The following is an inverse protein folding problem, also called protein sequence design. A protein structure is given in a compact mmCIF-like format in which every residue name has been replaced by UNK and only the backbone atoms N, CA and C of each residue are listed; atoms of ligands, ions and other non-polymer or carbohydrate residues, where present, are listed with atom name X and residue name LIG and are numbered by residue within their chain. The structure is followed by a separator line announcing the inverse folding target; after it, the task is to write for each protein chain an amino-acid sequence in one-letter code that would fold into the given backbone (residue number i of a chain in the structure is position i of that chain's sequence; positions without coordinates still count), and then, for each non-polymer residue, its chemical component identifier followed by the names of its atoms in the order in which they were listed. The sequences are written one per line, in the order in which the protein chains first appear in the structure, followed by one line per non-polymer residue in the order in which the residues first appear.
data_IF_189607878961
#
_entry.id   IF_189607878961
#
_cell.length_a   1.000
_cell.length_b   1.000
_cell.length_c   1.000
_cell.angle_alpha   90.00
_cell.angle_beta   90.00
_cell.angle_gamma   90.00
#
_symmetry.space_group_name_H-M   'P 1'
#
loop_
_entity.id
_entity.type
_entity.pdbx_description
1 polymer ?
#
# COMPACT_ATOMS: atom_id res chain seq x y z
N UNK A 1 -39.32 12.97 19.86
CA UNK A 1 -37.59 12.01 19.63
C UNK A 1 -37.09 12.63 18.49
N UNK A 2 -36.13 13.40 18.11
CA UNK A 2 -35.33 13.89 16.86
C UNK A 2 -34.30 12.96 16.56
N UNK A 3 -34.47 12.25 15.51
CA UNK A 3 -33.64 11.16 14.56
C UNK A 3 -33.00 12.79 13.99
N UNK A 4 -31.61 12.98 14.14
CA UNK A 4 -30.98 13.77 12.85
C UNK A 4 -29.95 12.90 12.12
N UNK A 5 -29.76 13.04 11.04
CA UNK A 5 -28.58 12.17 10.23
C UNK A 5 -26.88 12.46 10.56
N UNK A 6 -26.45 13.04 11.43
CA UNK A 6 -25.46 13.55 11.90
C UNK A 6 -25.67 12.29 13.43
N UNK A 7 -26.32 12.73 14.02
CA UNK A 7 -26.64 11.46 15.14
C UNK A 7 -26.50 9.75 14.67
N UNK A 8 -27.24 9.52 13.36
CA UNK A 8 -26.91 8.06 12.11
C UNK A 8 -25.70 8.16 12.13
N UNK A 9 -24.97 9.12 11.24
CA UNK A 9 -23.53 8.61 11.43
C UNK A 9 -22.74 8.57 12.18
N UNK A 10 -22.95 9.19 13.18
CA UNK A 10 -21.47 8.60 14.54
C UNK A 10 -22.18 7.57 14.97
N UNK A 11 -23.14 6.87 14.62
CA UNK A 11 -22.96 5.55 15.11
C UNK A 11 -22.72 4.85 14.11
N UNK A 12 -23.50 4.88 13.19
CA UNK A 12 -22.65 3.96 11.52
C UNK A 12 -21.36 3.59 11.08
N UNK A 13 -20.20 4.81 11.72
CA UNK A 13 -19.21 5.25 11.79
C UNK A 13 -18.70 4.80 13.18
N UNK A 14 -18.23 3.87 13.35
CA UNK A 14 -17.39 2.98 14.30
C UNK A 14 -16.49 4.23 14.49
N UNK A 15 -15.76 4.18 15.23
CA UNK A 15 -14.73 4.71 15.46
C UNK A 15 -13.52 4.39 15.15
N UNK A 16 -13.38 4.48 14.03
CA UNK A 16 -12.31 4.37 12.92
C UNK A 16 -10.75 4.66 13.61
N UNK A 17 -10.42 3.63 14.12
CA UNK A 17 -8.41 4.02 14.46
C UNK A 17 -7.96 4.33 13.56
N UNK A 18 -7.62 5.72 12.76
CA UNK A 18 -7.07 6.00 12.03
C UNK A 18 -5.20 5.54 12.03
N UNK A 19 -5.05 4.70 11.12
CA UNK A 19 -4.13 4.29 11.11
C UNK A 19 -2.53 5.43 11.45
N UNK A 20 -2.06 5.56 12.65
CA UNK A 20 -1.46 6.66 12.80
C UNK A 20 -0.47 7.09 11.38
N UNK A 21 0.32 6.06 10.71
CA UNK A 21 0.87 6.57 9.05
C UNK A 21 -0.26 7.49 8.61
N UNK A 22 -1.35 6.60 7.93
CA UNK A 22 -2.81 7.61 7.74
C UNK A 22 -2.25 9.45 8.12
N UNK A 23 -2.59 9.50 9.55
CA UNK A 23 -2.86 10.35 10.22
C UNK A 23 -1.68 11.67 9.80
N UNK A 24 -0.56 11.16 9.80
CA UNK A 24 0.64 12.00 9.46
C UNK A 24 0.73 12.00 7.81
N UNK A 25 0.33 10.94 7.26
CA UNK A 25 0.51 11.64 5.51
C UNK A 25 -0.75 12.65 5.45
N UNK A 26 -1.79 13.15 6.33
CA UNK A 26 -2.34 13.82 5.96
C UNK A 26 -1.90 15.46 6.59
N UNK A 27 -1.26 14.90 7.43
CA UNK A 27 -0.52 16.20 8.35
C UNK A 27 0.56 16.61 7.37
N UNK A 28 0.98 16.04 6.76
CA UNK A 28 2.70 16.24 5.90
C UNK A 28 2.15 17.56 4.88
N UNK A 29 3.01 18.40 4.58
CA UNK A 29 2.93 19.51 3.62
C UNK A 29 3.93 19.35 2.17
N UNK A 30 2.41 18.12 1.53
CA UNK A 30 3.04 17.53 0.41
C UNK A 30 1.43 18.13 -0.59
N UNK A 31 1.74 18.31 -1.75
CA UNK A 31 0.98 18.15 -2.83
C UNK A 31 -0.19 16.83 -2.72
N UNK A 32 -1.43 17.17 -3.00
CA UNK A 32 -2.31 16.45 -3.08
C UNK A 32 -2.50 14.50 -3.60
N UNK A 33 -1.86 15.26 -4.71
CA UNK A 33 -1.95 13.95 -5.65
C UNK A 33 -0.42 12.85 -4.84
N UNK A 34 0.46 13.65 -4.48
CA UNK A 34 1.45 12.68 -3.44
C UNK A 34 0.57 12.10 -2.05
N UNK A 35 -0.32 12.50 -1.50
CA UNK A 35 -1.04 12.38 -0.27
C UNK A 35 -1.66 11.20 -0.47
N UNK A 36 -2.70 10.96 -2.07
CA UNK A 36 -4.08 10.32 -2.75
C UNK A 36 -3.11 9.11 -2.94
N UNK A 37 -1.85 8.98 -3.47
CA UNK A 37 -0.93 8.05 -4.29
C UNK A 37 -0.27 6.89 -2.76
N UNK A 38 0.28 7.64 -1.73
CA UNK A 38 0.40 7.01 -0.64
C UNK A 38 -0.42 6.78 0.56
N UNK A 39 -1.69 7.35 0.68
CA UNK A 39 -2.90 6.71 1.18
C UNK A 39 -3.01 5.32 0.09
N UNK A 40 -3.35 5.51 -1.34
CA UNK A 40 -3.16 3.78 -2.31
C UNK A 40 -2.48 2.97 -1.33
N UNK A 41 -1.26 3.12 -1.55
CA UNK A 41 -0.17 1.95 -1.03
C UNK A 41 0.12 1.78 0.25
N UNK A 42 -0.70 2.70 1.08
CA UNK A 42 -0.89 2.00 3.13
C UNK A 42 -2.00 0.75 2.57
N UNK A 43 -3.09 1.58 2.03
CA UNK A 43 -4.38 0.36 1.90
C UNK A 43 -4.02 -0.71 0.71
N UNK A 44 -2.72 -0.69 0.26
CA UNK A 44 -2.39 -1.71 -1.09
C UNK A 44 -3.39 -1.69 -2.15
N UNK A 45 -3.75 -0.69 -2.51
CA UNK A 45 -4.39 -0.59 -3.56
C UNK A 45 -3.83 0.05 -4.49
N UNK A 46 -2.91 0.18 -4.95
CA UNK A 46 -2.10 -0.02 -6.21
C UNK A 46 -2.11 -1.04 -7.24
N UNK A 47 -2.16 -0.24 -8.44
CA UNK A 47 -2.67 -1.34 -9.62
C UNK A 47 -1.26 -2.11 -9.67
N UNK A 48 -1.08 -3.73 -9.18
CA UNK A 48 -0.46 -4.06 -9.13
C UNK A 48 -0.58 -5.46 -9.35
N UNK A 49 0.25 -6.09 -10.01
CA UNK A 49 -0.89 -7.80 -10.43
C UNK A 49 -0.98 -8.15 -9.31
N UNK A 50 -0.77 -8.63 -8.10
CA UNK A 50 -1.67 -8.76 -7.05
C UNK A 50 -2.65 -8.52 -6.71
N UNK A 51 -2.78 -7.33 -6.62
CA UNK A 51 -4.28 -6.34 -6.51
C UNK A 51 -5.36 -6.71 -7.88
N UNK A 52 -4.91 -6.89 -9.03
CA UNK A 52 -5.91 -7.38 -10.57
C UNK A 52 -6.32 -8.87 -9.77
N UNK A 53 -4.82 -10.09 -9.71
CA UNK A 53 -5.53 -10.99 -9.96
C UNK A 53 -6.66 -11.43 -8.11
N UNK A 54 -6.35 -10.32 -6.67
CA UNK A 54 -7.33 -10.05 -6.11
C UNK A 54 -8.73 -9.45 -6.75
N UNK A 55 -8.75 -8.68 -7.64
CA UNK A 55 -10.40 -8.19 -8.59
C UNK A 55 -10.60 -9.68 -9.18
N UNK A 56 -9.67 -10.62 -9.35
CA UNK A 56 -10.38 -11.78 -10.59
C UNK A 56 -10.07 -11.66 -11.70
N UNK A 57 -8.73 -10.54 -11.94
CA UNK A 57 -8.14 -10.28 -13.34
C UNK A 57 -6.81 -10.66 -13.38
N UNK A 58 -7.04 -11.91 -14.27
CA UNK A 58 -5.94 -12.80 -14.54
C UNK A 58 -4.75 -12.33 -15.85
N UNK A 59 -3.78 -11.46 -15.27
CA UNK A 59 -2.29 -11.72 -16.54
C UNK A 59 -1.76 -12.62 -16.57
N UNK A 60 -1.34 -13.14 -17.67
CA UNK A 60 -0.19 -14.30 -17.59
C UNK A 60 1.53 -13.74 -17.24
N UNK A 61 1.68 -12.92 -17.59
CA UNK A 61 2.59 -11.99 -17.32
C UNK A 61 2.95 -11.90 -15.83
N UNK A 62 3.58 -12.55 -14.90
CA UNK A 62 4.58 -12.01 -13.27
C UNK A 62 5.16 -11.31 -13.43
N UNK A 63 6.07 -11.24 -14.21
CA UNK A 63 7.30 -10.30 -14.01
C UNK A 63 6.96 -8.76 -13.44
N UNK A 64 7.75 -8.72 -12.54
CA UNK A 64 8.01 -7.20 -11.88
C UNK A 64 8.65 -6.00 -12.76
N UNK A 65 7.60 -4.92 -12.63
CA UNK A 65 7.66 -3.64 -14.00
C UNK A 65 8.92 -3.39 -13.70
N UNK A 66 9.87 -3.21 -13.09
CA UNK A 66 10.96 -2.23 -12.10
C UNK A 66 12.44 -3.27 -11.82
N UNK A 67 12.13 -4.29 -12.16
CA UNK A 67 13.04 -5.89 -12.39
C UNK A 67 13.14 -6.56 -13.08
N UNK A 68 11.87 -6.47 -13.85
CA UNK A 68 11.74 -7.70 -15.03
C UNK A 68 12.09 -9.01 -14.53
N UNK A 69 12.44 -8.97 -13.49
CA UNK A 69 11.75 -10.91 -12.53
C UNK A 69 11.00 -11.54 -12.70
N UNK A 70 10.72 -12.73 -13.64
CA UNK A 70 9.80 -13.04 -12.90
C UNK A 70 8.85 -13.65 -12.11
N UNK A 71 8.54 -12.25 -10.94
CA UNK A 71 8.06 -12.82 -9.33
C UNK A 71 6.97 -12.21 -9.51
N UNK A 72 5.36 -12.45 -8.55
CA UNK A 72 4.47 -11.88 -8.41
C UNK A 72 4.88 -10.12 -8.06
N UNK A 73 4.29 -9.04 -9.02
CA UNK A 73 4.33 -7.57 -8.49
C UNK A 73 3.39 -7.87 -7.30
N UNK A 74 4.10 -7.38 -6.38
CA UNK A 74 3.37 -6.89 -5.01
C UNK A 74 3.68 -5.24 -4.50
N UNK A 75 2.46 -4.66 -3.65
CA UNK A 75 3.18 -3.41 -3.16
C UNK A 75 4.69 -3.73 -2.38
N UNK A 76 5.07 -4.34 -1.66
CA UNK A 76 6.04 -4.58 -0.81
C UNK A 76 6.87 -4.90 -1.51
N UNK A 77 7.12 -5.45 -3.16
CA UNK A 77 7.98 -5.90 -3.72
C UNK A 77 8.23 -4.65 -4.85
N UNK A 78 7.40 -3.83 -5.10
CA UNK A 78 7.66 -2.94 -5.56
C UNK A 78 8.59 -1.45 -5.20
N UNK A 79 8.18 -1.11 -3.64
CA UNK A 79 8.62 -0.09 -3.25
C UNK A 79 9.69 -0.93 -2.23
N UNK A 80 9.71 -1.91 -2.13
CA UNK A 80 10.76 -2.28 -0.80
C UNK A 80 11.92 -3.15 -1.34
N UNK A 81 11.61 -4.90 -1.74
CA UNK A 81 12.26 -5.40 -2.14
C UNK A 81 12.84 -5.84 -3.55
N UNK A 82 12.53 -4.91 -4.06
CA UNK A 82 12.88 -5.21 -6.07
C UNK A 82 14.53 -4.15 -5.52
N UNK A 83 15.07 -4.53 -6.60
CA UNK A 83 16.56 -4.22 -6.78
C UNK A 83 16.42 -2.95 -7.23
N UNK A 84 15.54 -2.58 -8.34
CA UNK A 84 15.63 -1.22 -8.40
C UNK A 84 15.43 -0.14 -7.11
N UNK A 85 14.55 -0.56 -6.46
CA UNK A 85 13.80 -0.19 -5.15
C UNK A 85 14.64 0.20 -3.93
N UNK A 86 15.43 -1.27 -3.81
CA UNK A 86 16.59 -1.07 -3.03
C UNK A 86 18.11 -0.05 -3.26
N UNK A 87 18.63 -0.12 -4.70
CA UNK A 87 18.65 0.84 -5.38
C UNK A 87 18.73 2.59 -4.71
N UNK A 88 17.12 2.77 -4.77
CA UNK A 88 16.63 4.31 -4.28
C UNK A 88 16.64 4.37 -3.43
N UNK A 89 16.34 3.13 -2.44
CA UNK A 89 16.59 3.23 -1.09
C UNK A 89 18.21 3.45 -0.41
N UNK A 90 18.63 3.10 -0.98
CA UNK A 90 20.44 3.11 -0.52
C UNK A 90 20.80 4.58 -1.13
N UNK A 91 20.34 4.96 -2.04
CA UNK A 91 20.49 6.46 -2.01
C UNK A 91 19.63 7.53 -1.26
N UNK A 92 18.40 7.17 -1.18
CA UNK A 92 17.83 8.18 -0.11
C UNK A 92 18.04 8.20 1.26
N UNK A 93 18.05 7.00 1.86
CA UNK A 93 18.35 6.82 2.93
C UNK A 93 18.98 5.54 3.59
N UNK A 94 20.35 5.65 2.89
CA UNK A 94 21.95 4.80 3.26
C UNK A 94 21.73 3.78 4.47
N UNK A 95 20.82 4.00 5.43
CA UNK A 95 20.93 3.39 6.94
C UNK A 95 19.33 2.73 6.76
N UNK A 96 18.53 2.52 5.61
CA UNK A 96 17.61 1.93 5.80
C UNK A 96 17.56 0.76 5.09
N UNK A 97 17.00 -0.46 5.95
CA UNK A 97 17.19 -2.00 5.72
C UNK A 97 15.46 -2.20 5.45
N UNK A 98 14.65 -2.76 4.60
CA UNK A 98 13.66 -3.65 4.68
C UNK A 98 13.46 -4.53 5.89
N UNK A 99 12.74 -4.30 6.77
CA UNK A 99 12.26 -5.26 8.08
C UNK A 99 11.83 -6.22 7.11
N UNK A 100 12.31 -7.42 7.92
CA UNK A 100 12.29 -8.62 7.64
C UNK A 100 10.99 -9.37 7.51
N UNK A 101 10.71 -10.29 6.23
CA UNK A 101 9.33 -10.89 5.81
C UNK A 101 8.52 -11.67 6.73
N UNK A 102 7.01 -11.27 6.74
CA UNK A 102 6.46 -12.34 7.43
C UNK A 102 5.54 -12.98 5.72
N UNK A 103 6.78 -14.35 5.35
CA UNK A 103 6.26 -14.87 4.49
C UNK A 103 4.92 -15.84 4.45
N UNK A 104 4.11 -14.80 4.03
CA UNK A 104 2.76 -15.83 3.12
C UNK A 104 2.86 -16.85 2.41
N UNK A 105 4.26 -17.88 2.68
CA UNK A 105 3.97 -19.15 2.63
C UNK A 105 3.73 -20.41 3.06
N UNK A 106 1.87 -20.22 2.69
CA UNK A 106 1.51 -20.89 3.42
C UNK A 106 0.48 -21.18 2.21
N UNK A 107 -0.10 -22.26 1.55
CA UNK A 107 -1.34 -22.68 0.74
C UNK A 107 -0.45 -23.18 -0.91
N UNK A 108 -0.21 -24.68 -0.12
CA UNK A 108 -0.67 -25.74 -1.22
C UNK A 108 -2.02 -26.27 -0.06
#
# INVERSE_FOLDING_TARGET
MTFTVAKAYKILIRETTTIPAIAWLWKACTQLKHKFFFWLLINNMLNTTELLRRKNFFIQDYRCVMCDEYVLETRDRLFFHCDFAQICWKYVCPKWSPLCRRDSGSAY
#
